data_IF_011964323334
#
_entry.id   IF_011964323334
#
_cell.length_a   1.000
_cell.length_b   1.000
_cell.length_c   1.000
_cell.angle_alpha   90.00
_cell.angle_beta   90.00
_cell.angle_gamma   90.00
#
_symmetry.space_group_name_H-M   'P 1'
#
loop_
_entity.id
_entity.type
_entity.pdbx_description
1 polymer ?
#
# COMPACT_ATOMS: atom_id res chain seq x y z
N UNK A 1 -82.01 -21.06 -26.80
CA UNK A 1 -80.86 -21.14 -27.66
C UNK A 1 -79.65 -20.65 -26.85
N UNK A 2 -78.64 -21.65 -26.64
CA UNK A 2 -77.55 -21.30 -27.11
C UNK A 2 -76.62 -20.02 -26.98
N UNK A 3 -75.74 -19.88 -25.89
CA UNK A 3 -74.20 -20.53 -24.96
C UNK A 3 -74.11 -19.97 -24.07
N UNK A 4 -73.22 -21.11 -23.23
CA UNK A 4 -72.46 -20.80 -22.29
C UNK A 4 -71.19 -20.27 -22.39
N UNK A 5 -70.79 -19.19 -21.66
CA UNK A 5 -69.16 -19.38 -21.27
C UNK A 5 -68.76 -19.24 -19.85
N UNK A 6 -67.93 -20.15 -19.33
CA UNK A 6 -67.78 -19.98 -17.87
C UNK A 6 -66.91 -19.27 -17.70
N UNK A 7 -66.55 -18.80 -16.72
CA UNK A 7 -65.33 -18.24 -15.42
C UNK A 7 -63.76 -18.48 -16.06
N UNK A 8 -63.12 -17.46 -15.82
CA UNK A 8 -62.05 -17.71 -14.88
C UNK A 8 -61.52 -16.45 -14.28
N UNK A 9 -61.03 -16.32 -12.72
CA UNK A 9 -60.80 -15.37 -12.07
C UNK A 9 -59.36 -15.43 -12.23
N UNK A 10 -58.51 -14.02 -12.85
CA UNK A 10 -57.40 -13.63 -12.42
C UNK A 10 -57.28 -12.94 -11.88
N UNK A 11 -56.77 -13.51 -10.41
CA UNK A 11 -56.14 -12.32 -9.39
C UNK A 11 -54.84 -11.20 -9.57
N UNK A 12 -55.18 -10.13 -10.19
CA UNK A 12 -54.02 -9.50 -10.49
C UNK A 12 -53.32 -9.56 -9.30
N UNK A 13 -52.51 -10.08 -8.92
CA UNK A 13 -51.32 -9.90 -7.54
C UNK A 13 -50.99 -8.32 -7.52
N UNK A 14 -50.35 -7.31 -6.50
CA UNK A 14 -49.88 -6.52 -6.34
C UNK A 14 -48.46 -6.75 -6.96
N UNK A 15 -48.19 -5.36 -7.76
CA UNK A 15 -46.40 -5.57 -8.63
C UNK A 15 -46.61 -4.11 -6.87
N UNK A 16 -45.74 -4.75 -6.03
CA UNK A 16 -44.84 -3.33 -5.24
C UNK A 16 -44.17 -2.61 -6.02
N UNK A 17 -44.19 -1.70 -6.78
CA UNK A 17 -43.16 -0.57 -7.32
C UNK A 17 -42.38 -0.20 -5.67
N UNK A 18 -41.26 -0.67 -5.82
CA UNK A 18 -40.14 -0.78 -5.06
C UNK A 18 -39.81 1.00 -5.85
N UNK A 19 -40.34 1.92 -4.95
CA UNK A 19 -39.03 3.66 -4.90
C UNK A 19 -38.16 2.20 -3.91
N UNK A 20 -36.71 2.39 -4.51
CA UNK A 20 -35.51 2.91 -3.99
C UNK A 20 -35.81 4.20 -4.00
N UNK A 21 -35.89 4.48 -2.70
CA UNK A 21 -35.49 5.75 -2.12
C UNK A 21 -33.84 5.64 -2.37
N UNK A 22 -33.65 6.46 -3.75
CA UNK A 22 -31.90 6.72 -3.58
C UNK A 22 -31.57 7.80 -2.67
N UNK A 23 -31.10 7.00 -1.36
CA UNK A 23 -30.46 8.26 -0.38
C UNK A 23 -29.11 8.26 -1.12
N UNK A 24 -29.32 9.58 -1.48
CA UNK A 24 -27.91 10.15 -2.24
C UNK A 24 -27.63 10.84 -0.20
N UNK A 25 -26.95 9.91 -0.36
CA UNK A 25 -25.57 9.94 0.95
C UNK A 25 -25.19 11.37 -0.06
N UNK A 26 -24.97 12.32 0.21
CA UNK A 26 -23.95 13.58 -0.29
C UNK A 26 -22.45 13.22 0.79
N UNK A 27 -21.96 12.03 -0.27
CA UNK A 27 -20.33 11.89 -0.34
C UNK A 27 -19.36 13.08 0.32
N UNK A 28 -19.31 13.23 1.83
CA UNK A 28 -18.56 14.56 1.54
C UNK A 28 -17.45 14.31 1.12
N UNK A 29 -17.25 15.43 0.14
CA UNK A 29 -16.40 16.26 -0.98
C UNK A 29 -14.93 15.60 -0.05
N UNK A 30 -14.20 14.64 -0.86
CA UNK A 30 -12.57 14.57 -0.05
C UNK A 30 -11.94 15.84 -0.79
N UNK A 31 -11.59 16.29 0.04
CA UNK A 31 -10.73 17.59 0.30
C UNK A 31 -8.98 17.30 -0.15
N UNK A 32 -7.96 17.82 -0.95
CA UNK A 32 -6.81 17.48 -1.26
C UNK A 32 -6.28 18.85 -0.79
N UNK A 33 -5.27 18.04 0.31
CA UNK A 33 -5.15 19.15 1.10
C UNK A 33 -3.18 18.95 0.94
N UNK A 34 -2.80 20.50 0.72
CA UNK A 34 -1.30 20.33 -0.06
C UNK A 34 -0.06 21.40 1.10
N UNK A 35 1.36 20.86 1.87
CA UNK A 35 2.09 20.61 2.30
C UNK A 35 2.47 21.94 1.91
N UNK A 36 2.63 23.03 2.46
CA UNK A 36 3.60 24.15 2.29
C UNK A 36 4.56 24.31 3.35
N UNK A 37 5.82 25.52 2.89
CA UNK A 37 6.82 25.26 3.32
C UNK A 37 6.56 26.61 4.07
N UNK A 38 6.95 26.82 5.83
CA UNK A 38 6.95 27.69 6.12
C UNK A 38 7.85 29.06 6.07
N UNK A 39 7.30 29.79 6.25
CA UNK A 39 8.10 31.76 5.56
C UNK A 39 7.59 31.94 4.02
N UNK A 40 7.20 33.02 3.99
CA UNK A 40 8.15 33.65 2.45
C UNK A 40 7.07 33.47 1.33
N UNK A 41 6.83 32.34 1.40
CA UNK A 41 6.22 31.31 -0.29
C UNK A 41 4.66 31.94 0.26
N UNK A 42 3.65 33.16 -0.91
CA UNK A 42 2.22 32.60 -1.32
C UNK A 42 2.30 31.48 -1.86
N UNK A 43 0.98 30.78 -1.03
CA UNK A 43 0.55 29.73 -1.82
C UNK A 43 -0.14 29.75 -2.72
N UNK A 44 -0.18 28.59 -3.47
CA UNK A 44 -1.01 28.37 -4.43
C UNK A 44 -2.24 29.16 -4.59
N UNK A 45 -2.85 29.85 -4.69
CA UNK A 45 -4.16 30.71 -4.20
C UNK A 45 -5.48 29.33 -4.56
N UNK A 46 -5.07 28.34 -5.58
CA UNK A 46 -5.88 27.02 -5.93
C UNK A 46 -5.82 26.50 -5.55
N UNK A 47 -4.59 26.04 -4.17
CA UNK A 47 -4.90 25.24 -3.24
C UNK A 47 -5.28 24.77 -1.78
N UNK A 48 -5.65 24.05 -1.29
CA UNK A 48 -6.02 24.26 0.09
C UNK A 48 -4.75 23.76 0.71
N UNK A 49 -3.97 25.09 0.75
CA UNK A 49 -2.85 24.61 1.39
C UNK A 49 -2.27 24.90 3.02
N UNK A 50 -1.45 23.88 3.41
CA UNK A 50 -1.26 23.61 5.04
C UNK A 50 0.16 24.22 5.56
N UNK A 51 0.16 25.63 6.20
CA UNK A 51 0.86 25.81 6.70
C UNK A 51 2.16 25.31 7.82
N UNK A 52 2.88 24.97 7.79
CA UNK A 52 3.81 24.56 8.88
C UNK A 52 4.86 25.18 9.48
N UNK A 53 4.58 25.29 10.67
CA UNK A 53 5.01 27.08 11.22
C UNK A 53 5.95 25.53 13.12
N UNK A 54 7.52 26.15 12.86
CA UNK A 54 8.02 25.74 13.61
C UNK A 54 7.65 26.03 15.16
N UNK A 55 6.19 25.82 15.67
CA UNK A 55 6.23 26.15 17.13
C UNK A 55 6.90 25.28 17.79
N UNK A 56 7.36 25.95 19.12
CA UNK A 56 8.32 24.87 20.04
C UNK A 56 8.38 23.63 20.53
N UNK A 57 9.28 22.53 20.46
CA UNK A 57 9.06 21.48 20.74
C UNK A 57 7.93 20.56 21.33
N UNK A 58 7.60 19.49 20.79
CA UNK A 58 6.53 19.25 21.36
C UNK A 58 5.27 19.02 20.91
N UNK A 59 4.38 20.63 19.78
CA UNK A 59 2.88 20.12 19.07
C UNK A 59 3.81 19.57 18.32
N UNK A 60 2.52 18.42 17.33
CA UNK A 60 2.74 18.37 15.94
C UNK A 60 2.37 19.92 15.20
N UNK A 61 2.36 20.07 14.16
CA UNK A 61 2.51 21.10 13.44
C UNK A 61 1.13 21.95 13.77
N UNK A 62 0.78 23.27 14.46
CA UNK A 62 -0.45 23.94 14.23
C UNK A 62 -0.70 23.76 12.78
N UNK A 63 -1.55 23.28 11.87
CA UNK A 63 -2.50 23.58 10.70
C UNK A 63 -3.16 24.77 10.64
N UNK A 64 -2.64 25.76 9.76
CA UNK A 64 -3.79 26.96 9.15
C UNK A 64 -3.59 26.87 7.92
N UNK A 65 -4.90 26.46 7.16
CA UNK A 65 -5.24 27.23 5.79
C UNK A 65 -5.07 28.66 5.72
N UNK A 66 -4.56 28.72 4.88
CA UNK A 66 -4.49 29.80 4.15
C UNK A 66 -5.36 31.28 4.08
N UNK A 67 -6.36 31.06 4.29
CA UNK A 67 -7.85 31.74 4.32
C UNK A 67 -7.87 31.86 6.09
N UNK A 68 -7.43 31.06 7.24
CA UNK A 68 -7.47 30.88 8.91
C UNK A 68 -8.59 29.96 9.21
N UNK A 69 -9.33 29.63 8.44
CA UNK A 69 -10.65 28.99 8.77
C UNK A 69 -10.56 27.69 9.21
N UNK A 70 -10.14 26.88 9.07
CA UNK A 70 -9.26 25.51 9.43
C UNK A 70 -9.29 25.32 11.21
N UNK A 71 -9.96 24.76 12.11
CA UNK A 71 -9.67 24.12 13.26
C UNK A 71 -9.26 23.14 13.26
N UNK A 72 -8.44 22.87 14.11
CA UNK A 72 -8.05 20.97 14.13
C UNK A 72 -9.54 20.39 14.82
N UNK A 73 -9.72 19.38 13.65
CA UNK A 73 -11.09 18.60 14.35
C UNK A 73 -12.21 18.53 13.15
N UNK A 74 -12.15 18.96 12.18
CA UNK A 74 -12.67 18.78 11.03
C UNK A 74 -12.37 18.10 9.74
N UNK A 75 -11.31 17.69 10.05
CA UNK A 75 -10.71 16.80 8.99
C UNK A 75 -11.40 15.34 8.39
N UNK A 76 -11.90 15.32 7.14
CA UNK A 76 -12.79 14.15 7.12
C UNK A 76 -11.49 12.49 6.74
N UNK A 77 -12.02 12.03 7.36
CA UNK A 77 -11.40 10.64 6.52
C UNK A 77 -11.03 10.04 5.80
N UNK A 78 -11.89 10.17 4.77
CA UNK A 78 -11.88 10.85 3.19
C UNK A 78 -11.01 12.07 2.73
N UNK A 79 -10.38 12.89 3.41
CA UNK A 79 -9.52 14.02 2.54
C UNK A 79 -8.05 12.96 2.77
N UNK A 80 -7.25 14.07 1.60
CA UNK A 80 -5.76 13.35 1.15
C UNK A 80 -4.87 14.89 1.65
N UNK A 81 -4.05 14.40 2.31
CA UNK A 81 -2.88 15.06 2.81
C UNK A 81 -1.33 14.71 2.10
N UNK A 82 -1.33 15.90 1.08
CA UNK A 82 0.38 15.47 0.04
C UNK A 82 1.52 16.11 0.54
N UNK A 83 2.12 15.96 0.48
CA UNK A 83 3.51 16.17 1.15
C UNK A 83 4.41 16.80 -0.03
N UNK A 84 3.99 16.87 -1.11
CA UNK A 84 4.35 17.37 -2.99
C UNK A 84 5.63 18.27 -2.86
N UNK A 85 6.58 17.47 -2.61
CA UNK A 85 8.35 17.34 -2.32
C UNK A 85 8.72 18.02 -1.28
N UNK A 86 7.74 17.96 -0.32
CA UNK A 86 8.02 18.71 1.03
C UNK A 86 8.57 17.32 2.04
N UNK A 87 9.12 17.93 3.25
CA UNK A 87 9.73 17.03 4.36
C UNK A 87 8.63 16.99 5.23
N UNK A 88 7.22 16.28 5.78
CA UNK A 88 6.84 15.96 6.96
C UNK A 88 7.45 15.28 8.00
N UNK A 89 8.00 16.07 9.47
CA UNK A 89 8.13 15.51 10.67
C UNK A 89 7.30 15.25 11.48
N UNK A 90 7.64 13.81 11.77
CA UNK A 90 6.26 13.30 12.89
C UNK A 90 6.77 13.70 13.98
N UNK A 91 5.51 14.42 14.75
CA UNK A 91 6.16 14.49 16.10
C UNK A 91 5.11 13.69 17.27
N UNK A 92 5.57 12.89 18.13
CA UNK A 92 5.07 11.88 18.89
C UNK A 92 3.70 11.28 18.93
N UNK A 93 3.08 11.40 18.19
CA UNK A 93 1.30 11.16 17.66
C UNK A 93 0.98 10.44 16.21
N UNK A 94 -0.15 9.87 16.53
CA UNK A 94 -0.51 9.42 15.19
C UNK A 94 -1.11 10.50 13.90
N UNK A 95 -0.96 10.17 12.35
CA UNK A 95 -1.65 11.03 11.94
C UNK A 95 -3.23 10.67 11.77
N UNK A 96 -3.62 11.69 12.75
CA UNK A 96 -5.23 11.21 12.36
C UNK A 96 -5.71 12.60 11.64
N UNK A 97 -5.75 12.01 10.16
CA UNK A 97 -6.85 12.60 9.07
C UNK A 97 -6.41 11.58 8.13
N UNK A 98 -7.28 11.55 7.11
CA UNK A 98 -7.77 10.94 6.07
C UNK A 98 -6.43 9.74 5.14
N UNK A 99 -6.26 10.02 3.96
CA UNK A 99 -5.19 9.09 3.92
C UNK A 99 -3.94 10.49 3.35
N UNK A 100 -2.74 9.97 4.03
CA UNK A 100 -1.27 10.83 3.61
C UNK A 100 -1.06 10.34 2.42
N UNK A 101 -0.65 11.42 1.20
CA UNK A 101 -0.13 11.38 0.22
C UNK A 101 1.45 11.82 -0.23
N UNK A 102 2.44 10.29 -0.44
CA UNK A 102 3.39 11.61 -1.12
C UNK A 102 3.95 11.15 -2.46
N UNK A 103 3.29 12.31 -2.92
CA UNK A 103 3.73 12.68 -4.58
C UNK A 103 5.30 12.80 -4.86
N UNK A 104 5.60 13.64 -4.04
CA UNK A 104 7.38 13.66 -3.73
C UNK A 104 7.67 13.86 -2.59
N UNK A 105 8.76 13.92 -1.70
CA UNK A 105 9.35 14.58 -0.54
C UNK A 105 9.73 13.24 0.38
N UNK A 106 9.45 13.55 1.80
CA UNK A 106 10.06 12.91 2.66
C UNK A 106 8.90 12.64 3.90
N UNK A 107 8.76 11.52 4.64
CA UNK A 107 8.14 11.09 5.69
C UNK A 107 9.38 11.06 6.77
N UNK A 108 9.42 11.90 7.75
CA UNK A 108 10.68 11.65 8.76
C UNK A 108 10.21 11.19 10.04
N UNK A 109 10.51 10.21 10.03
CA UNK A 109 10.11 8.77 11.72
C UNK A 109 10.54 9.69 12.68
N UNK A 110 10.56 10.24 13.81
CA UNK A 110 11.39 10.20 14.95
C UNK A 110 11.70 9.03 15.37
N UNK A 111 12.67 8.59 16.22
CA UNK A 111 13.27 7.49 16.21
C UNK A 111 12.71 6.67 17.43
N UNK A 112 11.85 6.82 18.63
CA UNK A 112 11.66 6.62 19.86
C UNK A 112 10.25 6.21 20.11
N UNK A 113 9.47 6.48 19.33
CA UNK A 113 7.66 6.42 19.46
C UNK A 113 7.42 5.91 18.20
N UNK A 114 5.94 5.00 18.29
CA UNK A 114 5.79 4.13 17.21
C UNK A 114 4.77 5.16 16.64
N UNK A 115 4.66 5.22 15.23
CA UNK A 115 4.09 6.32 14.37
C UNK A 115 2.43 5.62 13.80
N UNK A 116 1.34 6.27 13.85
CA UNK A 116 -0.16 5.33 12.92
C UNK A 116 -0.56 6.67 12.39
N UNK A 117 -0.45 6.32 11.16
CA UNK A 117 -1.48 6.65 10.04
C UNK A 117 -2.64 6.07 10.13
N UNK A 118 -3.60 6.58 10.36
CA UNK A 118 -4.99 6.19 10.63
C UNK A 118 -5.86 5.65 9.35
N UNK A 119 -5.71 6.27 8.43
CA UNK A 119 -6.30 5.84 7.07
C UNK A 119 -4.65 5.42 5.95
N UNK A 120 -5.25 5.76 4.78
CA UNK A 120 -3.92 5.01 3.93
C UNK A 120 -2.33 5.92 3.71
N UNK A 121 -1.80 5.44 3.38
CA UNK A 121 -0.89 5.85 2.83
C UNK A 121 -0.70 5.57 1.30
N UNK A 122 -0.49 6.52 0.62
CA UNK A 122 -0.55 6.80 -0.72
C UNK A 122 0.56 7.05 -1.40
N UNK A 123 1.90 6.85 -2.10
CA UNK A 123 2.94 7.09 -2.62
C UNK A 123 2.35 6.99 -4.68
N UNK A 124 2.71 8.06 -4.89
CA UNK A 124 2.31 8.80 -6.17
C UNK A 124 3.34 9.03 -6.74
N UNK A 125 4.56 9.61 -6.06
CA UNK A 125 5.65 9.35 -6.97
C UNK A 125 7.12 9.08 -6.29
N UNK A 126 8.06 9.72 -6.12
CA UNK A 126 9.39 9.62 -5.76
C UNK A 126 9.16 10.37 -4.19
N UNK A 127 8.96 9.12 -2.98
CA UNK A 127 9.30 9.53 -1.84
C UNK A 127 9.84 8.23 -1.36
N UNK A 128 10.35 9.70 0.00
CA UNK A 128 11.88 8.56 0.75
C UNK A 128 10.65 8.67 2.36
N UNK A 129 10.81 7.39 3.48
CA UNK A 129 10.73 7.27 4.64
C UNK A 129 11.82 7.23 5.35
N UNK A 130 12.20 7.93 5.93
CA UNK A 130 13.67 8.15 6.88
C UNK A 130 13.22 8.25 8.19
N UNK A 131 14.36 7.24 8.89
CA UNK A 131 14.30 7.47 10.57
C UNK A 131 14.92 8.69 10.84
N UNK A 132 14.41 9.93 11.47
CA UNK A 132 14.85 10.63 11.72
C UNK A 132 16.22 10.86 12.82
N UNK A 133 16.82 12.02 12.52
CA UNK A 133 17.68 12.83 13.88
C UNK A 133 17.50 12.77 14.89
N UNK A 134 18.02 12.42 15.65
CA UNK A 134 18.01 11.63 16.74
C UNK A 134 17.58 9.88 17.02
N UNK A 135 18.06 9.25 16.16
CA UNK A 135 17.95 7.69 16.51
C UNK A 135 19.69 7.48 17.03
N UNK A 136 19.48 7.08 18.36
CA UNK A 136 21.25 6.05 18.51
C UNK A 136 21.14 5.44 17.73
N UNK A 137 21.91 4.83 17.32
CA UNK A 137 22.51 3.30 16.78
C UNK A 137 21.43 2.76 17.16
N UNK A 138 21.51 1.43 17.14
CA UNK A 138 20.03 0.58 17.22
C UNK A 138 18.60 0.89 17.71
N UNK A 139 18.29 2.09 17.21
CA UNK A 139 17.15 2.69 17.51
C UNK A 139 16.19 1.78 16.66
N UNK A 140 14.78 1.49 16.93
CA UNK A 140 13.69 1.14 16.39
C UNK A 140 12.51 1.62 16.10
N UNK A 141 11.95 1.71 14.39
CA UNK A 141 10.93 3.09 14.71
C UNK A 141 9.58 2.25 14.18
N UNK A 142 8.72 1.82 14.73
CA UNK A 142 7.52 1.36 14.26
C UNK A 142 6.87 2.31 13.33
N UNK A 143 6.22 2.31 11.88
CA UNK A 143 5.12 2.96 11.62
C UNK A 143 4.12 2.19 10.97
N UNK A 144 2.82 1.82 11.63
CA UNK A 144 1.98 1.86 11.94
C UNK A 144 0.82 2.36 10.59
N UNK A 145 0.10 1.74 9.76
CA UNK A 145 -0.86 2.46 8.90
C UNK A 145 -1.86 0.88 8.56
N UNK A 146 -3.01 2.23 9.37
CA UNK A 146 -4.10 0.93 10.19
C UNK A 146 -4.98 0.96 8.69
N UNK A 147 -5.17 1.87 7.21
CA UNK A 147 -5.21 1.52 5.79
C UNK A 147 -4.62 1.30 5.41
N UNK A 148 -4.67 1.24 3.85
CA UNK A 148 -3.54 0.77 2.71
C UNK A 148 -2.11 1.25 2.96
N UNK A 149 -0.97 0.81 2.74
CA UNK A 149 0.09 1.27 1.80
C UNK A 149 -0.13 0.97 0.28
N UNK A 150 -0.35 1.95 -0.31
CA UNK A 150 -0.52 2.13 -1.84
C UNK A 150 0.86 2.67 -2.76
N UNK A 151 1.49 1.91 -3.13
CA UNK A 151 2.47 2.07 -4.33
C UNK A 151 1.48 2.65 -5.42
N UNK A 152 1.51 3.65 -6.29
CA UNK A 152 0.64 3.80 -7.52
C UNK A 152 2.05 2.89 -8.54
N UNK A 153 1.63 3.35 -9.76
CA UNK A 153 2.71 2.49 -10.65
C UNK A 153 3.73 3.46 -10.90
N UNK A 154 3.66 4.79 -10.81
CA UNK A 154 4.55 5.53 -10.76
C UNK A 154 5.60 6.44 -9.58
N UNK A 155 4.71 5.55 -8.49
CA UNK A 155 5.60 5.43 -6.73
C UNK A 155 6.46 4.76 -6.82
N UNK A 156 7.86 5.41 -6.06
CA UNK A 156 8.84 4.96 -5.55
C UNK A 156 9.29 5.15 -4.05
N UNK A 157 8.53 4.44 -3.60
CA UNK A 157 8.89 4.63 -1.73
C UNK A 157 10.63 4.36 -1.15
N UNK A 158 11.21 4.97 -0.94
CA UNK A 158 12.94 4.74 -0.64
C UNK A 158 12.42 4.99 1.05
N UNK A 159 13.05 4.00 1.78
CA UNK A 159 13.50 3.64 3.31
C UNK A 159 15.06 4.03 3.38
N UNK A 160 15.36 4.84 4.04
CA UNK A 160 16.82 5.49 4.59
C UNK A 160 17.10 5.55 5.70
N UNK A 161 18.35 4.84 6.42
CA UNK A 161 18.64 5.04 7.77
C UNK A 161 19.08 6.64 8.00
N UNK A 162 19.38 6.80 9.49
CA UNK A 162 20.00 7.92 9.77
C UNK A 162 21.63 7.73 8.87
N UNK A 163 22.40 9.03 9.33
CA UNK A 163 23.89 8.88 8.57
C UNK A 163 24.66 8.00 9.45
N UNK A 164 24.68 7.59 11.02
CA UNK A 164 25.10 7.08 11.36
C UNK A 164 24.34 6.14 12.34
N UNK A 165 24.68 4.50 11.82
CA UNK A 165 24.24 3.43 12.94
C UNK A 165 23.53 2.66 12.01
N UNK A 166 23.64 1.34 12.49
CA UNK A 166 22.14 -0.07 12.16
C UNK A 166 20.84 1.00 12.71
N UNK A 167 19.93 0.73 11.48
CA UNK A 167 18.26 1.10 11.69
C UNK A 167 17.60 0.20 11.33
N UNK A 168 16.60 0.71 12.19
CA UNK A 168 15.37 -0.47 11.80
C UNK A 168 14.05 0.38 12.06
N UNK A 169 13.71 0.06 10.74
CA UNK A 169 12.31 0.13 10.43
C UNK A 169 11.02 -0.68 10.21
N UNK A 170 10.12 -0.55 11.11
CA UNK A 170 9.00 -1.70 11.10
C UNK A 170 8.06 -0.75 10.37
N UNK A 171 7.17 -1.12 9.29
CA UNK A 171 6.36 -0.80 8.68
C UNK A 171 5.34 -2.16 8.86
N UNK A 172 4.06 -1.43 9.53
CA UNK A 172 2.86 -2.34 9.73
C UNK A 172 1.65 -2.12 9.35
N UNK A 173 1.53 -2.26 8.00
CA UNK A 173 -0.05 -2.55 7.16
C UNK A 173 -0.80 -2.89 7.05
N UNK A 174 -2.37 -3.04 7.04
CA UNK A 174 -3.20 -3.75 7.22
C UNK A 174 -3.10 -4.50 5.74
N UNK A 175 -3.07 -3.71 4.75
CA UNK A 175 -2.90 -3.88 3.09
C UNK A 175 -2.18 -3.73 2.76
N UNK A 176 -1.23 -4.34 1.87
CA UNK A 176 -0.13 -3.57 0.93
C UNK A 176 -0.71 -3.67 -0.47
N UNK A 177 -0.61 -2.83 -1.16
CA UNK A 177 -1.21 -2.81 -2.59
C UNK A 177 -0.28 -2.25 -4.06
N UNK A 178 -0.62 -2.28 -5.12
CA UNK A 178 -0.33 -1.44 -6.13
C UNK A 178 1.18 -1.74 -6.82
N UNK A 179 1.51 -0.84 -7.65
CA UNK A 179 2.65 -1.88 -8.82
C UNK A 179 3.96 -0.50 -8.47
N UNK A 180 4.03 0.07 -7.78
CA UNK A 180 4.96 1.31 -7.29
C UNK A 180 5.93 0.26 -7.01
N UNK A 181 7.36 0.65 -7.17
CA UNK A 181 8.25 0.24 -6.26
C UNK A 181 8.58 0.48 -5.01
N UNK A 182 9.39 -0.21 -4.26
CA UNK A 182 9.85 -0.18 -2.64
C UNK A 182 11.57 -0.06 -3.33
N UNK A 183 12.17 0.63 -2.38
CA UNK A 183 13.67 0.69 -2.06
C UNK A 183 13.89 0.56 -0.84
N UNK A 184 14.74 -0.19 -0.54
CA UNK A 184 15.06 -0.94 0.95
C UNK A 184 16.77 -0.32 1.25
N UNK A 185 16.85 0.64 1.54
CA UNK A 185 18.41 1.60 2.26
C UNK A 185 18.72 2.57 0.83
N UNK A 186 20.02 2.95 1.05
CA UNK A 186 20.36 4.00 0.35
C UNK A 186 21.24 4.10 -0.73
N UNK A 187 21.89 2.50 -0.66
CA UNK A 187 23.02 2.11 -1.35
C UNK A 187 24.70 2.31 -1.18
N UNK A 188 24.27 3.65 0.61
CA UNK A 188 25.50 3.62 1.16
C UNK A 188 25.70 2.74 2.19
N UNK A 189 26.58 1.72 2.45
CA UNK A 189 26.83 0.80 3.04
C UNK A 189 26.98 1.38 4.56
N UNK A 190 27.20 2.55 4.76
CA UNK A 190 27.35 3.18 6.18
C UNK A 190 26.07 3.78 6.40
N UNK A 191 25.02 3.92 6.00
CA UNK A 191 23.35 3.46 5.94
C UNK A 191 22.49 2.35 6.25
N UNK A 192 23.22 1.58 7.15
CA UNK A 192 22.28 0.31 6.58
C UNK A 192 21.07 0.38 7.67
N UNK A 193 19.57 0.09 6.76
CA UNK A 193 18.60 0.05 7.22
C UNK A 193 18.56 -1.59 7.45
N UNK A 194 17.57 -1.93 8.15
CA UNK A 194 16.56 -3.62 8.43
C UNK A 194 15.55 -2.64 8.51
N UNK A 195 14.75 -3.43 7.26
CA UNK A 195 12.95 -2.99 7.11
C UNK A 195 12.89 -4.77 7.21
N UNK A 196 11.71 -4.61 8.81
CA UNK A 196 10.56 -5.32 8.80
C UNK A 196 9.41 -5.07 8.02
N UNK A 197 8.84 -5.52 7.22
CA UNK A 197 7.59 -5.13 6.45
C UNK A 197 6.78 -6.35 6.81
N UNK A 198 5.56 -6.02 7.62
CA UNK A 198 4.53 -6.56 7.99
C UNK A 198 3.11 -6.49 6.84
N UNK A 199 2.41 -7.36 6.48
CA UNK A 199 0.98 -6.82 6.02
C UNK A 199 0.41 -8.19 6.25
N UNK A 200 -1.22 -8.13 7.10
CA UNK A 200 -2.16 -8.73 6.58
C UNK A 200 -2.73 -9.33 5.12
N UNK A 201 -2.81 -8.51 3.89
CA UNK A 201 -2.94 -8.50 3.08
C UNK A 201 -1.87 -7.97 1.91
N UNK A 202 -0.93 -8.69 1.52
CA UNK A 202 -0.17 -7.97 0.36
C UNK A 202 -0.27 -8.89 -1.25
N UNK A 203 -1.15 -9.41 -1.04
CA UNK A 203 -1.65 -10.55 -2.18
C UNK A 203 -1.91 -9.84 -3.69
N UNK A 204 -2.52 -8.07 -3.64
CA UNK A 204 -2.68 -7.08 -4.30
C UNK A 204 -1.83 -6.70 -4.99
N UNK A 205 -0.41 -6.41 -3.98
CA UNK A 205 1.34 -5.64 -4.73
C UNK A 205 1.87 -6.65 -5.52
N UNK A 206 2.17 -5.72 -6.17
CA UNK A 206 2.71 -6.44 -7.63
C UNK A 206 4.25 -5.94 -8.32
N UNK A 207 4.58 -4.82 -6.78
CA UNK A 207 6.09 -3.79 -7.48
C UNK A 207 6.63 -4.51 -6.89
N UNK A 208 7.98 -3.87 -7.45
CA UNK A 208 9.28 -4.29 -7.33
C UNK A 208 9.58 -3.98 -5.99
N UNK A 209 10.16 -4.62 -5.04
CA UNK A 209 11.39 -4.42 -4.19
C UNK A 209 12.44 -4.36 -4.11
N UNK A 210 13.47 -3.79 -3.98
CA UNK A 210 14.68 -3.65 -4.19
C UNK A 210 15.40 -3.40 -2.81
N UNK A 211 16.57 -4.62 -2.56
CA UNK A 211 17.25 -4.47 -1.15
C UNK A 211 18.41 -4.25 -2.13
N UNK A 212 19.06 -2.94 -1.38
CA UNK A 212 20.31 -1.95 -1.62
C UNK A 212 21.31 -2.39 -0.46
N UNK A 213 23.04 -2.56 -0.69
CA UNK A 213 24.24 -3.24 -0.43
C UNK A 213 23.70 -2.62 1.22
N UNK A 214 24.45 -3.23 2.10
CA UNK A 214 24.21 -2.86 3.04
C UNK A 214 22.60 -3.15 4.61
N UNK A 215 22.16 -3.28 3.35
CA UNK A 215 20.34 -3.40 4.50
C UNK A 215 19.74 -4.82 4.42
N UNK A 216 18.99 -4.85 5.02
CA UNK A 216 18.09 -6.18 5.50
C UNK A 216 17.07 -6.07 5.08
N UNK A 217 15.93 -6.82 4.68
CA UNK A 217 14.77 -7.14 4.48
C UNK A 217 14.15 -7.93 4.92
N UNK A 218 13.32 -7.88 6.26
CA UNK A 218 12.64 -8.90 7.05
C UNK A 218 11.67 -9.46 7.11
N UNK A 219 10.82 -10.49 6.65
CA UNK A 219 9.36 -10.97 7.15
C UNK A 219 9.66 -12.02 8.13
N UNK A 220 8.98 -11.63 9.05
CA UNK A 220 8.53 -12.13 10.47
C UNK A 220 7.59 -13.14 10.58
N UNK A 221 6.98 -12.85 9.37
CA UNK A 221 5.21 -13.76 8.95
C UNK A 221 5.35 -14.19 7.83
N UNK A 222 4.21 -15.42 7.67
CA UNK A 222 3.67 -15.36 6.54
C UNK A 222 3.35 -14.59 5.59
N UNK A 223 3.98 -14.01 4.81
CA UNK A 223 4.09 -12.87 3.97
C UNK A 223 3.72 -13.68 1.97
N UNK A 224 2.43 -13.11 1.23
CA UNK A 224 2.19 -13.63 -0.18
C UNK A 224 2.01 -12.35 -0.79
N UNK A 225 2.52 -12.29 -1.85
CA UNK A 225 2.82 -11.23 -2.48
C UNK A 225 2.79 -11.51 -4.09
N UNK A 226 2.16 -10.29 -5.02
CA UNK A 226 2.77 -10.11 -6.60
C UNK A 226 3.69 -9.84 -6.61
N UNK A 227 4.90 -9.12 -5.89
CA UNK A 227 5.92 -8.98 -6.04
C UNK A 227 7.38 -9.21 -6.22
N UNK A 228 8.08 -8.51 -6.92
CA UNK A 228 9.01 -9.16 -7.42
C UNK A 228 10.48 -8.46 -6.26
N UNK A 229 11.03 -9.71 -6.30
CA UNK A 229 12.37 -9.24 -4.71
C UNK A 229 13.78 -9.02 -5.31
N UNK A 230 14.77 -8.23 -5.42
CA UNK A 230 15.72 -8.15 -5.78
C UNK A 230 16.87 -7.70 -4.75
N UNK A 231 17.49 -8.53 -4.38
CA UNK A 231 18.43 -8.12 -3.12
C UNK A 231 20.16 -8.02 -4.35
N UNK A 232 20.52 -6.60 -4.02
CA UNK A 232 21.87 -6.08 -4.50
C UNK A 232 22.80 -7.27 -3.84
N UNK A 233 24.03 -6.61 -4.18
CA UNK A 233 25.53 -7.38 -3.53
C UNK A 233 25.37 -6.94 -2.20
N UNK A 234 25.66 -7.61 -1.54
CA UNK A 234 25.92 -7.27 0.13
C UNK A 234 24.98 -6.97 1.04
N UNK A 235 23.45 -7.25 0.21
CA UNK A 235 22.64 -6.80 1.13
C UNK A 235 21.87 -8.19 1.84
N UNK A 236 21.34 -8.31 2.53
CA UNK A 236 20.63 -9.34 3.35
C UNK A 236 19.25 -9.49 3.42
N UNK A 237 18.81 -10.96 4.13
CA UNK A 237 17.25 -11.44 3.60
C UNK A 237 16.94 -12.07 5.11
N UNK A 238 16.19 -11.85 5.93
CA UNK A 238 15.63 -12.65 6.88
C UNK A 238 14.56 -13.38 6.55
N UNK A 239 14.07 -14.83 6.66
CA UNK A 239 13.37 -15.52 6.38
C UNK A 239 12.58 -16.23 8.04
N UNK A 240 12.21 -15.44 8.50
CA UNK A 240 11.63 -16.37 9.74
C UNK A 240 9.89 -16.70 9.59
N UNK A 241 9.70 -16.30 8.25
CA UNK A 241 7.51 -17.05 8.05
C UNK A 241 8.16 -17.38 6.90
N UNK A 242 7.19 -18.26 6.10
CA UNK A 242 7.04 -18.33 5.12
C UNK A 242 6.58 -17.32 3.84
N UNK A 243 7.71 -17.28 2.67
CA UNK A 243 7.30 -16.26 1.45
C UNK A 243 6.66 -16.86 0.42
N UNK A 244 5.94 -15.89 -0.28
CA UNK A 244 5.62 -16.48 -1.81
C UNK A 244 5.19 -15.27 -2.68
N UNK A 245 6.46 -15.01 -3.65
CA UNK A 245 6.49 -13.92 -4.48
C UNK A 245 6.52 -14.63 -5.93
N UNK A 246 6.22 -13.39 -6.83
CA UNK A 246 6.40 -13.85 -8.13
C UNK A 246 7.74 -13.62 -8.44
N UNK A 247 8.78 -13.07 -8.06
CA UNK A 247 10.14 -13.32 -8.72
C UNK A 247 11.08 -13.17 -7.19
N UNK A 248 12.50 -13.95 -7.13
CA UNK A 248 13.77 -13.32 -6.51
C UNK A 248 14.65 -13.59 -7.24
N UNK A 249 15.38 -12.33 -7.45
CA UNK A 249 17.24 -12.12 -7.72
C UNK A 249 17.37 -11.79 -6.59
N UNK A 250 18.55 -12.65 -6.15
CA UNK A 250 20.17 -12.64 -5.37
C UNK A 250 21.33 -12.69 -5.74
N UNK A 251 21.56 -11.31 -5.51
CA UNK A 251 23.32 -11.26 -6.40
C UNK A 251 23.80 -11.32 -7.85
N UNK A 252 22.23 -10.85 -8.49
CA UNK A 252 21.76 -10.61 -10.31
C UNK A 252 21.49 -12.22 -10.42
N UNK A 253 21.57 -12.90 -9.85
CA UNK A 253 20.68 -14.79 -10.17
C UNK A 253 19.45 -14.79 -9.68
N UNK A 254 18.59 -14.79 -10.70
CA UNK A 254 17.26 -15.33 -10.51
C UNK A 254 17.07 -16.37 -10.26
N UNK A 255 15.92 -17.00 -9.40
CA UNK A 255 15.55 -17.85 -8.91
C UNK A 255 14.24 -18.29 -9.58
N UNK A 256 14.46 -20.02 -9.93
CA UNK A 256 12.89 -20.83 -10.85
C UNK A 256 11.87 -20.61 -10.09
N UNK A 257 10.83 -20.21 -10.99
CA UNK A 257 9.68 -20.17 -10.81
C UNK A 257 8.89 -20.82 -10.64
N UNK A 258 7.76 -21.46 -10.13
CA UNK A 258 7.16 -22.83 -9.68
C UNK A 258 8.49 -23.94 -8.43
N UNK A 259 9.19 -23.21 -7.78
CA UNK A 259 9.85 -24.12 -7.44
C UNK A 259 9.89 -23.33 -5.95
N UNK A 260 9.53 -24.36 -4.23
CA UNK A 260 9.59 -23.85 -3.07
C UNK A 260 11.26 -24.01 -3.01
N UNK A 261 11.36 -23.09 -2.26
CA UNK A 261 12.54 -23.08 -1.65
C UNK A 261 13.40 -22.89 0.28
N UNK A 262 13.72 -23.82 0.29
CA UNK A 262 14.07 -24.00 1.98
C UNK A 262 14.78 -23.05 2.11
N UNK A 263 15.15 -22.04 3.54
CA UNK A 263 16.03 -21.90 4.27
C UNK A 263 17.27 -22.21 3.78
N UNK A 264 17.56 -23.33 4.65
CA UNK A 264 18.67 -24.51 4.74
C UNK A 264 19.42 -24.41 2.96
N UNK A 265 18.65 -24.39 2.10
CA UNK A 265 19.01 -24.72 1.03
C UNK A 265 19.39 -23.53 0.23
N UNK A 266 18.57 -21.84 0.25
CA UNK A 266 19.04 -20.92 -0.40
C UNK A 266 20.20 -20.45 0.96
N UNK A 267 20.63 -20.72 1.66
CA UNK A 267 21.78 -20.14 2.80
C UNK A 267 22.92 -21.12 2.08
N UNK A 268 22.79 -22.12 1.68
CA UNK A 268 23.91 -23.05 1.08
C UNK A 268 24.01 -22.57 -0.56
N UNK A 269 23.36 -22.11 -1.34
CA UNK A 269 23.78 -21.49 -2.54
C UNK A 269 23.84 -20.19 -2.59
N UNK A 270 23.87 -19.15 -1.54
CA UNK A 270 23.68 -18.01 -1.90
C UNK A 270 24.08 -17.43 -0.37
N UNK A 271 24.99 -18.40 0.49
CA UNK A 271 26.32 -17.83 1.62
C UNK A 271 26.50 -16.87 1.49
N UNK A 272 26.10 -15.75 2.93
CA UNK A 272 26.30 -14.39 2.53
C UNK A 272 24.77 -13.23 2.36
N UNK A 273 23.97 -13.59 1.80
CA UNK A 273 23.12 -12.84 1.89
C UNK A 273 21.37 -13.05 2.36
N UNK A 274 21.79 -14.01 3.74
CA UNK A 274 20.68 -14.33 4.68
C UNK A 274 21.50 -14.72 5.55
N UNK A 275 20.57 -14.01 6.67
CA UNK A 275 21.45 -13.55 8.51
C UNK A 275 20.81 -14.90 9.13
N UNK A 276 21.20 -15.02 9.85
CA UNK A 276 21.05 -16.48 10.80
C UNK A 276 20.33 -16.27 11.16
N UNK A 277 19.15 -17.66 11.44
CA UNK A 277 17.53 -17.53 12.24
C UNK A 277 16.78 -18.04 11.79
N UNK A 278 16.35 -18.41 10.22
CA UNK A 278 15.35 -18.45 9.61
C UNK A 278 15.18 -19.86 9.77
N UNK A 279 13.47 -20.29 9.76
CA UNK A 279 12.90 -21.51 9.58
C UNK A 279 11.94 -21.58 8.69
N UNK A 280 11.71 -20.38 8.20
CA UNK A 280 10.61 -20.50 6.78
C UNK A 280 11.09 -20.85 5.74
N UNK A 281 10.50 -20.18 4.74
CA UNK A 281 10.91 -20.98 2.66
C UNK A 281 9.97 -19.82 1.65
N UNK A 282 10.85 -19.94 0.95
CA UNK A 282 10.22 -18.86 -0.15
C UNK A 282 9.51 -19.56 -1.14
N UNK A 283 8.80 -19.18 -1.27
CA UNK A 283 7.93 -19.91 -2.95
C UNK A 283 8.09 -19.21 -4.36
N UNK A 284 8.57 -19.48 -5.15
CA UNK A 284 8.66 -18.35 -6.54
C UNK A 284 7.00 -18.69 -7.14
N UNK A 285 6.00 -18.11 -7.09
CA UNK A 285 5.00 -18.36 -7.57
C UNK A 285 5.15 -18.04 -9.05
N UNK A 286 4.13 -18.46 -10.09
CA UNK A 286 3.74 -18.54 -11.23
C UNK A 286 2.62 -16.82 -11.07
N UNK A 287 3.02 -16.06 -11.33
CA UNK A 287 1.44 -15.10 -11.21
C UNK A 287 0.57 -15.28 -10.80
N UNK A 288 0.08 -15.22 -9.38
CA UNK A 288 -1.32 -15.07 -8.89
C UNK A 288 -2.28 -14.26 -10.06
N UNK A 289 -2.97 -15.23 -10.52
CA UNK A 289 -4.11 -13.95 -11.59
C UNK A 289 -4.62 -13.06 -10.74
N UNK A 290 -4.42 -12.07 -11.28
CA UNK A 290 -5.30 -10.52 -10.57
C UNK A 290 -6.42 -11.14 -10.41
N UNK A 291 -7.52 -10.61 -9.23
CA UNK A 291 -8.94 -11.30 -8.83
C UNK A 291 -9.50 -10.47 -10.10
N UNK A 292 -9.28 -9.47 -10.98
CA UNK A 292 -9.80 -8.98 -11.87
C UNK A 292 -9.77 -10.22 -13.36
N UNK A 293 -8.62 -10.42 -13.51
CA UNK A 293 -8.76 -11.61 -14.77
C UNK A 293 -9.09 -13.12 -14.92
N UNK A 294 -9.68 -13.51 -13.26
CA UNK A 294 -10.04 -14.64 -13.33
C UNK A 294 -11.55 -14.35 -13.37
N UNK A 295 -12.40 -13.52 -13.06
CA UNK A 295 -13.63 -13.06 -13.47
C UNK A 295 -14.09 -12.32 -14.70
N UNK A 296 -13.56 -11.98 -15.76
CA UNK A 296 -13.19 -12.19 -16.96
C UNK A 296 -13.15 -13.52 -17.99
N UNK A 297 -12.43 -14.05 -17.42
CA UNK A 297 -12.33 -15.99 -17.88
C UNK A 297 -12.94 -16.37 -17.73
N UNK A 298 -13.82 -16.19 -16.17
CA UNK A 298 -15.71 -17.45 -16.37
C UNK A 298 -16.49 -16.37 -16.60
N UNK A 299 -16.52 -15.27 -17.13
CA UNK A 299 -17.60 -14.07 -17.66
C UNK A 299 -17.92 -14.65 -19.12
N UNK A 300 -16.71 -14.59 -19.30
CA UNK A 300 -16.66 -14.83 -21.60
C UNK A 300 -17.01 -16.47 -21.59
N UNK A 301 -16.15 -17.09 -20.43
CA UNK A 301 -17.27 -18.73 -20.68
C UNK A 301 -18.63 -18.66 -20.49
N UNK A 302 -18.96 -18.16 -19.85
CA UNK A 302 -21.36 -17.98 -19.94
C UNK A 302 -21.33 -17.21 -21.37
N UNK A 303 -20.84 -16.68 -21.48
CA UNK A 303 -21.13 -15.76 -22.48
C UNK A 303 -20.97 -16.34 -23.89
N UNK A 304 -20.45 -17.60 -24.05
CA UNK A 304 -20.52 -18.56 -25.50
C UNK A 304 -20.89 -19.67 -25.40
N UNK A 305 -21.69 -20.17 -23.99
CA UNK A 305 -22.40 -20.95 -24.11
C UNK A 305 -23.94 -20.70 -24.11
N UNK A 306 -24.11 -19.42 -23.62
CA UNK A 306 -25.54 -18.36 -23.87
C UNK A 306 -25.86 -18.57 -25.80
N UNK A 307 -25.09 -18.11 -25.98
CA UNK A 307 -25.04 -17.46 -27.99
C UNK A 307 -25.28 -18.51 -28.54
N UNK A 308 -24.45 -20.06 -28.13
CA UNK A 308 -24.57 -21.18 -28.59
C UNK A 308 -26.11 -21.87 -29.27
N UNK A 309 -26.85 -21.78 -27.44
CA UNK A 309 -28.09 -21.71 -27.19
C UNK A 309 -29.11 -21.29 -28.27
N UNK A 310 -28.77 -20.46 -28.28
CA UNK A 310 -29.57 -19.25 -29.00
C UNK A 310 -30.18 -19.25 -30.73
N UNK A 311 -29.07 -20.06 -31.35
CA UNK A 311 -29.32 -20.40 -32.59
C UNK A 311 -29.78 -21.49 -33.60
N UNK A 312 -30.30 -22.79 -32.37
CA UNK A 312 -31.18 -23.40 -33.09
C UNK A 312 -32.51 -23.86 -32.83
N UNK A 313 -32.96 -23.10 -32.73
CA UNK A 313 -34.83 -22.84 -32.58
C UNK A 313 -35.12 -21.85 -33.54
N UNK A 314 -34.74 -22.12 -35.22
CA UNK A 314 -35.34 -21.15 -36.30
C UNK A 314 -35.59 -22.25 -37.29
N UNK A 315 -36.56 -22.70 -37.84
CA UNK A 315 -36.42 -23.64 -38.86
C UNK A 315 -37.24 -24.56 -39.11
N UNK A 316 -38.70 -24.65 -38.68
CA UNK A 316 -39.55 -25.62 -39.52
C UNK A 316 -40.84 -25.19 -39.54
N UNK A 317 -41.66 -24.40 -40.89
CA UNK A 317 -42.82 -24.33 -40.75
C UNK A 317 -43.02 -25.53 -42.01
#
# INVERSE_FOLDING_TARGET
MKNKLHTLRASLALLPVAMAAGLFTCAAVADTWYLQASQGSTGNPNWNTLTYSDGAEGTLPYWKSSDGTVALGSFSKDDVFDLNGKTLRTHRDSFKGGSLRISAGTLDLKSSQGQTITGDLIVTGAGTINQGLGAGPGSATVLTINGALQLDPAGILSFAGPRDGASYVTVDANVLTGSGGMTVGSGNAARNLRLTLISENASAYTGNIRVRTGSTLVFTDTFVSGAGVQLDTGSFFTLDGDVTLASLSIGGTALQTGKKYAFAELDADFAGYFTAGGTGSIIIGTLIPEPATATLLLGAGLGLAGAARARCRRGRI
#
